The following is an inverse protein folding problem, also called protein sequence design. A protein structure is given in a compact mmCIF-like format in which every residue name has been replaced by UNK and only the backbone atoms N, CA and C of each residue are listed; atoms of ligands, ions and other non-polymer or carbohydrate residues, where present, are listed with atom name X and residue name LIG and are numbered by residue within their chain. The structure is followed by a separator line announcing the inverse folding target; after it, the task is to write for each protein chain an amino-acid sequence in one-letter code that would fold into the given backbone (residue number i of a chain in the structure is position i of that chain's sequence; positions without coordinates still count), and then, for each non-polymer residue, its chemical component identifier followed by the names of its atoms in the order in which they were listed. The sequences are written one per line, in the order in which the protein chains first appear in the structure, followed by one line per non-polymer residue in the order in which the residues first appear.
data_IF_750702952948
#
_entry.id   IF_750702952948
#
_cell.length_a   1.000
_cell.length_b   1.000
_cell.length_c   1.000
_cell.angle_alpha   90.00
_cell.angle_beta   90.00
_cell.angle_gamma   90.00
#
_symmetry.space_group_name_H-M   'P 1'
#
loop_
_entity.id
_entity.type
_entity.pdbx_description
1 polymer ?
#
# COMPACT_ATOMS: atom_id res chain seq x y z
N UNK A 1 30.93 18.97 17.16
CA UNK A 1 29.73 18.37 16.97
C UNK A 1 29.63 18.04 15.35
N UNK A 2 30.38 17.27 14.54
CA UNK A 2 30.33 17.34 13.04
C UNK A 2 28.67 17.28 12.51
N UNK A 3 27.55 18.06 12.14
CA UNK A 3 26.48 17.61 11.54
C UNK A 3 27.29 16.79 10.20
N UNK A 4 26.30 15.52 9.98
CA UNK A 4 26.24 14.69 8.82
C UNK A 4 24.94 15.08 8.07
N UNK A 5 25.32 15.58 7.00
CA UNK A 5 24.09 15.82 5.70
C UNK A 5 24.00 14.74 5.26
N UNK A 6 22.97 13.80 5.25
CA UNK A 6 22.38 12.69 4.48
C UNK A 6 21.93 13.34 2.83
N UNK A 7 22.42 13.38 2.22
CA UNK A 7 21.90 13.99 0.68
C UNK A 7 20.60 12.55 0.10
N UNK A 8 19.75 13.11 -0.03
CA UNK A 8 18.66 12.09 -0.33
C UNK A 8 19.24 11.58 -1.95
N UNK A 9 19.97 10.62 -2.19
CA UNK A 9 20.45 9.77 -3.37
C UNK A 9 19.44 10.27 -3.95
N UNK A 10 18.36 10.23 -5.60
CA UNK A 10 17.67 10.27 -6.87
C UNK A 10 18.08 9.04 -7.17
N UNK A 11 17.12 7.81 -7.06
CA UNK A 11 16.73 6.02 -7.34
C UNK A 11 16.54 6.78 -9.07
N UNK A 12 18.07 6.54 -9.58
CA UNK A 12 18.27 6.29 -11.00
C UNK A 12 17.25 5.17 -11.92
N UNK A 13 16.51 6.17 -12.48
CA UNK A 13 15.29 4.62 -13.68
C UNK A 13 16.29 3.95 -14.00
N UNK A 14 16.42 2.82 -13.95
CA UNK A 14 17.45 2.71 -14.91
C UNK A 14 16.83 1.87 -16.35
N UNK A 15 17.61 2.33 -17.45
CA UNK A 15 16.79 2.22 -18.87
C UNK A 15 16.22 0.76 -19.55
N UNK A 16 15.45 0.84 -19.99
CA UNK A 16 15.00 -0.35 -20.50
C UNK A 16 15.46 -1.44 -21.03
N UNK A 17 16.34 -0.96 -21.95
CA UNK A 17 17.40 -1.91 -22.25
C UNK A 17 18.91 -2.83 -21.94
N UNK A 18 18.52 -2.28 -20.36
CA UNK A 18 19.35 -3.27 -19.44
C UNK A 18 18.48 -4.62 -18.63
N UNK A 19 17.47 -4.76 -18.92
CA UNK A 19 16.57 -5.74 -18.09
C UNK A 19 17.23 -7.21 -19.02
N UNK A 20 17.54 -6.67 -20.09
CA UNK A 20 17.87 -7.91 -20.89
C UNK A 20 19.02 -9.09 -20.85
N UNK A 21 20.23 -8.25 -19.62
CA UNK A 21 21.46 -9.01 -19.66
C UNK A 21 21.54 -9.34 -18.17
N UNK A 22 20.20 -9.45 -17.55
CA UNK A 22 20.36 -9.97 -16.35
C UNK A 22 20.70 -11.66 -15.95
N UNK A 23 21.40 -12.10 -15.44
CA UNK A 23 21.94 -13.49 -15.09
C UNK A 23 20.74 -13.93 -14.40
N UNK A 24 19.93 -15.21 -14.94
CA UNK A 24 19.15 -15.81 -13.96
C UNK A 24 20.12 -16.46 -12.62
N UNK A 25 20.11 -16.62 -11.69
CA UNK A 25 20.78 -17.20 -10.85
C UNK A 25 20.35 -18.41 -9.87
N UNK A 26 18.52 -18.58 -10.18
CA UNK A 26 17.76 -19.94 -9.77
C UNK A 26 17.50 -20.29 -10.87
N UNK A 27 17.28 -22.07 -9.85
CA UNK A 27 16.70 -22.69 -11.24
C UNK A 27 15.92 -24.04 -9.89
N UNK A 28 15.48 -24.76 -10.85
CA UNK A 28 14.26 -26.39 -9.96
C UNK A 28 15.30 -27.38 -10.15
N UNK A 29 15.76 -28.53 -9.25
CA UNK A 29 16.82 -29.49 -9.33
C UNK A 29 15.10 -30.43 -9.67
N UNK A 30 15.62 -31.00 -10.82
CA UNK A 30 14.86 -32.39 -11.50
C UNK A 30 14.43 -33.26 -10.62
N UNK A 31 15.80 -33.52 -9.52
CA UNK A 31 15.23 -34.61 -9.45
C UNK A 31 14.28 -34.49 -7.85
N UNK A 32 14.59 -33.24 -6.70
CA UNK A 32 13.29 -33.48 -6.23
C UNK A 32 12.41 -31.69 -6.07
N UNK A 33 12.26 -31.64 -7.32
CA UNK A 33 11.11 -30.52 -7.41
C UNK A 33 11.31 -29.14 -6.43
N UNK A 34 12.98 -28.79 -5.82
CA UNK A 34 13.45 -27.94 -4.95
C UNK A 34 14.02 -27.02 -5.81
N UNK A 35 13.63 -25.59 -5.42
CA UNK A 35 14.69 -24.52 -6.03
C UNK A 35 16.33 -24.43 -5.15
N UNK A 36 17.32 -24.14 -6.30
CA UNK A 36 18.77 -23.95 -5.97
C UNK A 36 19.38 -22.50 -6.51
N UNK A 37 19.87 -22.09 -5.63
CA UNK A 37 20.83 -20.89 -5.77
C UNK A 37 21.94 -21.66 -6.85
N UNK A 38 22.41 -21.06 -7.98
CA UNK A 38 23.72 -21.22 -8.48
C UNK A 38 24.81 -21.31 -7.88
N UNK A 39 25.13 -20.59 -6.59
CA UNK A 39 26.17 -20.49 -6.04
C UNK A 39 26.00 -21.36 -4.71
N UNK A 40 25.17 -22.27 -4.55
CA UNK A 40 25.57 -23.15 -3.45
C UNK A 40 25.90 -24.50 -4.62
N UNK A 41 26.04 -24.50 -5.78
CA UNK A 41 25.99 -25.62 -6.92
C UNK A 41 27.65 -26.17 -6.54
N UNK A 42 28.10 -27.08 -6.54
CA UNK A 42 29.67 -27.62 -6.66
C UNK A 42 30.23 -27.67 -8.10
N UNK A 43 31.38 -28.06 -7.77
CA UNK A 43 32.45 -27.41 -9.31
C UNK A 43 31.49 -28.88 -10.69
N UNK A 44 31.89 -30.12 -9.75
CA UNK A 44 31.21 -31.15 -10.71
C UNK A 44 29.50 -31.00 -10.99
N UNK A 45 28.98 -30.12 -10.40
CA UNK A 45 27.59 -29.80 -11.08
C UNK A 45 27.58 -28.62 -11.96
N UNK A 46 28.77 -28.03 -12.52
CA UNK A 46 28.85 -27.41 -13.57
C UNK A 46 28.15 -27.38 -14.97
N UNK A 47 27.86 -27.04 -15.74
CA UNK A 47 27.10 -27.15 -16.88
C UNK A 47 26.18 -27.63 -16.85
N UNK A 48 25.72 -28.67 -17.79
CA UNK A 48 24.62 -29.73 -18.03
C UNK A 48 24.42 -30.66 -17.22
N UNK A 49 25.75 -30.81 -15.76
CA UNK A 49 26.08 -31.50 -15.01
C UNK A 49 25.08 -31.07 -13.70
N UNK A 50 24.39 -29.98 -13.85
CA UNK A 50 23.96 -29.39 -12.50
C UNK A 50 22.24 -29.78 -12.41
N UNK A 51 21.66 -31.16 -13.25
CA UNK A 51 20.56 -32.05 -13.14
C UNK A 51 19.55 -30.88 -12.81
N UNK A 52 19.44 -29.51 -13.45
CA UNK A 52 18.35 -28.21 -13.66
C UNK A 52 17.48 -27.90 -14.46
N UNK A 53 16.33 -27.56 -13.49
CA UNK A 53 15.26 -27.40 -15.28
C UNK A 53 14.55 -26.05 -14.59
N UNK A 54 14.11 -25.32 -15.69
CA UNK A 54 13.30 -23.77 -15.76
C UNK A 54 12.01 -24.12 -15.56
N UNK A 55 11.58 -24.21 -14.31
CA UNK A 55 9.67 -24.09 -13.93
C UNK A 55 8.86 -23.63 -15.06
N UNK A 56 9.61 -22.59 -15.31
CA UNK A 56 8.40 -21.60 -16.61
C UNK A 56 8.74 -22.03 -17.17
N UNK A 57 9.57 -22.67 -18.19
CA UNK A 57 9.80 -22.94 -19.98
C UNK A 57 9.36 -24.65 -20.08
N UNK A 58 10.21 -25.67 -18.53
CA UNK A 58 10.39 -26.69 -18.66
C UNK A 58 11.92 -27.45 -19.15
N UNK A 59 12.33 -26.42 -19.32
CA UNK A 59 13.60 -26.85 -20.03
C UNK A 59 15.01 -26.67 -19.56
N UNK A 60 15.73 -27.27 -19.64
CA UNK A 60 16.70 -28.21 -18.92
C UNK A 60 17.87 -26.49 -19.11
N UNK A 61 18.38 -26.24 -18.07
CA UNK A 61 19.55 -25.36 -17.59
C UNK A 61 20.95 -25.89 -17.54
N UNK A 62 21.28 -25.35 -18.07
CA UNK A 62 22.88 -25.16 -17.86
C UNK A 62 23.47 -24.19 -16.95
N UNK A 63 24.07 -24.69 -15.96
CA UNK A 63 25.15 -23.72 -15.28
C UNK A 63 26.30 -23.13 -15.42
N UNK A 64 26.69 -22.37 -15.24
CA UNK A 64 27.84 -21.33 -15.66
C UNK A 64 28.48 -21.15 -14.59
N UNK A 65 30.00 -21.15 -14.25
CA UNK A 65 30.83 -20.42 -13.44
C UNK A 65 30.05 -21.42 -12.21
N UNK A 66 29.74 -22.40 -11.89
CA UNK A 66 29.38 -23.11 -11.05
C UNK A 66 30.37 -23.75 -10.34
N UNK A 67 30.54 -23.43 -8.64
CA UNK A 67 31.86 -24.06 -7.73
C UNK A 67 33.40 -23.77 -8.16
N UNK A 68 32.87 -22.15 -8.95
CA UNK A 68 34.16 -21.24 -9.41
C UNK A 68 34.50 -20.44 -7.73
N UNK A 69 36.05 -20.76 -7.52
CA UNK A 69 36.38 -19.77 -6.40
C UNK A 69 36.35 -18.13 -7.12
N UNK A 70 36.22 -17.14 -5.81
CA UNK A 70 36.07 -15.51 -5.93
C UNK A 70 37.25 -15.07 -6.74
N UNK A 71 38.50 -15.66 -6.65
CA UNK A 71 39.61 -15.31 -7.45
C UNK A 71 39.53 -15.50 -9.12
N UNK A 72 38.68 -16.09 -9.32
CA UNK A 72 38.15 -16.60 -10.92
C UNK A 72 37.00 -15.35 -11.52
N UNK A 73 36.78 -15.02 -10.71
CA UNK A 73 36.01 -13.74 -11.04
C UNK A 73 36.33 -11.81 -10.70
N UNK A 74 38.00 -11.95 -9.89
CA UNK A 74 38.56 -10.96 -10.39
C UNK A 74 39.19 -10.87 -11.41
N UNK A 75 39.09 -11.45 -12.61
CA UNK A 75 39.49 -12.01 -14.08
C UNK A 75 38.77 -10.76 -15.33
N UNK A 76 39.51 -10.02 -15.95
CA UNK A 76 38.63 -9.61 -16.85
C UNK A 76 37.89 -10.29 -17.27
N UNK A 77 36.64 -9.52 -17.96
CA UNK A 77 35.55 -10.14 -18.79
C UNK A 77 34.97 -11.68 -18.31
N UNK A 78 35.49 -11.81 -16.88
CA UNK A 78 34.36 -12.89 -16.68
C UNK A 78 32.88 -12.57 -15.83
N UNK A 79 32.21 -13.22 -16.41
CA UNK A 79 30.77 -13.16 -16.09
C UNK A 79 30.78 -14.04 -14.46
N UNK A 80 29.84 -13.77 -13.40
CA UNK A 80 29.56 -14.17 -12.44
C UNK A 80 28.95 -16.00 -12.82
N UNK A 81 28.23 -16.44 -11.61
CA UNK A 81 27.74 -17.61 -11.45
C UNK A 81 26.18 -17.75 -11.93
N UNK A 82 25.81 -17.98 -12.83
CA UNK A 82 24.39 -17.99 -13.16
C UNK A 82 23.95 -19.17 -14.14
N UNK A 83 22.90 -19.56 -14.29
CA UNK A 83 22.43 -20.63 -15.04
C UNK A 83 21.28 -19.83 -16.71
N UNK A 84 21.86 -20.86 -17.81
CA UNK A 84 21.46 -20.20 -18.77
C UNK A 84 20.52 -21.70 -19.48
N UNK A 85 19.51 -21.23 -20.31
CA UNK A 85 19.25 -22.28 -21.35
C UNK A 85 19.85 -22.62 -22.27
N UNK A 86 19.90 -23.89 -22.99
CA UNK A 86 20.67 -24.64 -24.06
C UNK A 86 20.23 -23.67 -25.39
N UNK A 87 19.05 -23.65 -25.48
CA UNK A 87 18.91 -22.64 -26.97
C UNK A 87 19.38 -21.17 -26.69
N UNK A 88 20.15 -20.84 -26.22
CA UNK A 88 21.28 -19.15 -25.78
C UNK A 88 19.63 -18.10 -25.43
N UNK A 89 18.71 -18.27 -25.28
CA UNK A 89 17.32 -17.44 -25.16
C UNK A 89 16.98 -17.57 -23.82
N UNK A 90 16.95 -16.46 -22.98
CA UNK A 90 16.51 -16.71 -21.33
C UNK A 90 14.90 -15.87 -22.04
N UNK A 91 14.23 -16.30 -21.67
CA UNK A 91 12.75 -15.25 -21.82
C UNK A 91 12.29 -14.73 -20.89
N UNK A 92 11.90 -13.40 -20.43
CA UNK A 92 11.28 -12.41 -19.16
C UNK A 92 10.97 -13.34 -18.59
N UNK A 93 9.35 -13.74 -18.88
CA UNK A 93 8.44 -15.08 -18.05
C UNK A 93 9.28 -15.63 -17.32
N UNK A 94 10.22 -16.41 -17.85
CA UNK A 94 11.46 -17.48 -17.54
C UNK A 94 12.13 -16.55 -15.78
N UNK A 95 12.60 -15.57 -15.80
CA UNK A 95 13.07 -15.09 -15.13
C UNK A 95 12.35 -14.48 -14.05
N UNK A 96 10.62 -14.18 -14.50
CA UNK A 96 9.80 -13.72 -13.38
C UNK A 96 9.22 -14.71 -13.02
N UNK A 97 8.86 -15.75 -12.93
CA UNK A 97 8.39 -16.95 -12.33
C UNK A 97 9.53 -17.59 -11.40
N UNK A 98 10.86 -17.48 -12.06
CA UNK A 98 12.37 -18.00 -11.23
C UNK A 98 12.68 -17.14 -9.94
N UNK A 99 12.04 -15.81 -9.99
CA UNK A 99 12.14 -14.85 -8.98
C UNK A 99 11.41 -15.12 -7.81
N UNK A 100 10.15 -15.36 -8.35
CA UNK A 100 9.18 -15.45 -7.42
C UNK A 100 9.14 -16.70 -6.73
N UNK A 101 9.15 -18.18 -7.64
CA UNK A 101 9.84 -19.18 -6.73
C UNK A 101 10.80 -19.58 -5.70
N UNK A 102 11.93 -18.62 -6.25
CA UNK A 102 13.22 -17.89 -4.92
C UNK A 102 12.98 -17.40 -3.73
N UNK A 103 11.86 -16.33 -4.01
CA UNK A 103 11.04 -15.66 -3.10
C UNK A 103 10.46 -16.18 -1.91
N UNK A 104 9.53 -17.28 -2.64
CA UNK A 104 8.76 -18.73 -1.44
C UNK A 104 9.36 -19.10 -0.95
N UNK A 105 10.18 -20.00 -1.63
CA UNK A 105 11.24 -20.72 -1.28
C UNK A 105 12.17 -20.61 0.22
N UNK A 106 13.03 -19.31 -0.41
CA UNK A 106 13.37 -18.59 0.81
C UNK A 106 13.09 -18.68 2.09
N UNK A 107 11.82 -17.94 1.59
CA UNK A 107 11.08 -17.41 3.02
C UNK A 107 10.41 -18.40 3.80
N UNK A 108 10.36 -19.82 2.98
CA UNK A 108 9.95 -21.10 3.69
C UNK A 108 11.09 -22.06 4.32
N UNK A 109 12.51 -21.86 4.06
CA UNK A 109 13.25 -21.95 4.46
C UNK A 109 13.82 -21.99 5.48
N UNK A 110 14.20 -20.39 5.85
CA UNK A 110 14.33 -19.36 7.06
C UNK A 110 13.32 -19.71 8.10
N UNK A 111 12.31 -20.23 8.00
CA UNK A 111 11.33 -20.68 9.55
C UNK A 111 11.06 -19.40 10.11
N UNK A 112 11.44 -17.80 9.74
CA UNK A 112 10.97 -17.15 10.11
C UNK A 112 10.47 -16.07 9.68
N UNK A 113 9.55 -15.36 9.44
CA UNK A 113 9.27 -14.41 8.54
C UNK A 113 8.94 -13.04 8.92
N UNK A 114 9.14 -12.05 7.91
CA UNK A 114 8.57 -10.61 8.54
C UNK A 114 7.95 -10.21 7.44
N UNK A 115 6.58 -9.52 7.96
CA UNK A 115 5.33 -9.01 8.01
C UNK A 115 5.31 -7.53 8.06
N UNK A 116 4.93 -7.17 6.47
CA UNK A 116 4.48 -5.85 6.40
C UNK A 116 3.54 -5.02 7.29
N UNK A 117 3.20 -4.10 8.02
CA UNK A 117 2.12 -3.79 8.33
C UNK A 117 0.83 -4.31 7.75
N UNK A 118 -0.12 -4.52 7.96
CA UNK A 118 -1.54 -4.80 6.91
C UNK A 118 -2.03 -2.96 6.79
N UNK A 119 -2.34 -2.80 5.85
CA UNK A 119 -2.70 -1.09 5.41
C UNK A 119 -4.37 -1.53 4.97
N UNK A 120 -5.37 -0.97 5.41
CA UNK A 120 -6.64 -0.83 4.85
C UNK A 120 -7.62 0.58 4.51
N UNK A 121 -7.44 0.94 2.98
CA UNK A 121 -7.99 1.97 2.58
C UNK A 121 -9.80 2.36 3.24
N UNK A 122 -9.98 3.34 3.14
CA UNK A 122 -11.19 3.76 4.23
C UNK A 122 -11.15 4.97 3.01
N UNK A 123 -12.96 4.62 2.67
CA UNK A 123 -13.21 6.01 1.46
C UNK A 123 -14.62 6.34 2.11
N UNK A 124 -14.80 7.63 1.79
CA UNK A 124 -16.41 8.59 2.07
C UNK A 124 -16.35 9.43 0.98
N UNK A 125 -17.47 9.77 0.68
CA UNK A 125 -17.75 10.96 -0.32
C UNK A 125 -18.76 11.69 0.44
N UNK A 126 -18.22 13.09 0.13
CA UNK A 126 -18.57 14.30 1.06
C UNK A 126 -19.88 14.61 0.28
N UNK A 127 -20.79 15.77 1.00
CA UNK A 127 -21.59 16.37 0.12
C UNK A 127 -21.01 17.35 -1.36
N UNK A 128 -20.36 18.10 -1.02
CA UNK A 128 -19.67 18.93 -1.97
C UNK A 128 -19.14 17.88 -3.60
N UNK A 129 -19.12 16.40 -3.12
CA UNK A 129 -18.77 15.12 -4.23
C UNK A 129 -17.21 15.12 -4.02
N UNK A 130 -16.62 16.00 -3.09
CA UNK A 130 -15.21 15.92 -2.66
C UNK A 130 -15.35 14.12 -1.89
N UNK A 131 -14.08 13.50 -2.09
CA UNK A 131 -13.37 12.03 -1.78
C UNK A 131 -12.63 12.13 -0.82
N UNK A 132 -13.11 11.64 0.14
CA UNK A 132 -12.49 11.77 1.50
C UNK A 132 -11.33 10.51 1.34
N UNK A 133 -10.11 10.01 0.95
CA UNK A 133 -9.39 8.59 1.62
C UNK A 133 -9.22 8.65 3.00
N UNK A 134 -8.56 7.70 3.24
CA UNK A 134 -7.73 7.68 4.90
C UNK A 134 -7.38 6.05 4.84
N UNK A 135 -5.93 5.32 5.64
CA UNK A 135 -5.93 4.70 5.82
C UNK A 135 -5.72 4.13 6.83
N UNK A 136 -5.71 3.02 6.91
CA UNK A 136 -5.43 2.52 8.76
C UNK A 136 -4.60 1.66 8.73
N UNK A 137 -3.62 1.49 9.22
CA UNK A 137 -1.97 1.01 9.38
C UNK A 137 -2.20 0.27 10.34
N UNK A 138 -2.22 -1.06 10.14
CA UNK A 138 -1.68 -2.37 11.65
C UNK A 138 -0.32 -2.47 12.04
N UNK A 139 -0.39 -3.35 12.54
CA UNK A 139 0.99 -3.59 13.04
C UNK A 139 2.01 -4.55 12.33
N UNK A 140 3.12 -4.09 12.05
CA UNK A 140 3.62 -5.39 11.54
C UNK A 140 4.05 -6.15 12.44
N UNK A 141 4.76 -7.99 12.07
CA UNK A 141 4.35 -8.89 12.65
C UNK A 141 5.69 -9.60 12.20
N UNK A 142 6.42 -10.37 12.86
CA UNK A 142 7.72 -10.52 12.77
C UNK A 142 7.68 -11.96 13.86
N UNK A 143 8.01 -13.43 13.31
CA UNK A 143 7.93 -14.17 14.38
C UNK A 143 8.39 -15.41 13.25
N UNK A 144 7.77 -16.95 13.83
CA UNK A 144 8.63 -18.13 13.64
C UNK A 144 7.23 -18.96 13.22
N UNK A 145 8.09 -19.52 12.14
CA UNK A 145 7.14 -20.33 11.49
C UNK A 145 7.24 -21.96 12.12
N UNK A 146 5.72 -22.44 12.62
CA UNK A 146 5.94 -23.18 13.35
C UNK A 146 5.45 -24.39 12.16
N UNK A 147 5.31 -24.48 11.70
CA UNK A 147 4.21 -25.41 10.45
C UNK A 147 4.66 -24.97 9.36
N UNK A 148 5.05 -25.87 8.56
CA UNK A 148 4.80 -25.51 6.75
C UNK A 148 4.16 -26.52 5.87
N UNK A 149 3.48 -26.30 4.87
CA UNK A 149 2.87 -27.06 3.98
C UNK A 149 2.87 -26.75 2.86
N UNK A 150 3.37 -27.24 1.73
CA UNK A 150 3.21 -26.48 -0.04
C UNK A 150 2.00 -27.24 -0.12
N UNK A 151 1.38 -26.49 -1.03
CA UNK A 151 0.29 -26.72 -1.59
C UNK A 151 0.14 -27.18 -3.26
N UNK A 152 1.10 -26.43 -3.49
CA UNK A 152 1.49 -26.48 -5.20
C UNK A 152 2.74 -25.67 -5.17
N UNK A 153 3.41 -25.35 -6.40
CA UNK A 153 4.65 -24.67 -6.44
C UNK A 153 4.68 -23.38 -6.40
N UNK A 154 3.49 -22.52 -6.25
CA UNK A 154 3.36 -21.51 -5.99
C UNK A 154 2.73 -20.50 -4.90
N UNK A 155 2.19 -21.21 -3.95
CA UNK A 155 1.35 -21.48 -2.63
C UNK A 155 1.78 -22.66 -1.60
N UNK A 156 2.23 -21.64 -0.19
CA UNK A 156 2.13 -22.77 0.55
C UNK A 156 1.26 -22.22 1.64
N UNK A 157 1.23 -23.15 2.55
CA UNK A 157 -0.13 -22.65 4.33
C UNK A 157 1.32 -22.82 5.39
N UNK A 158 1.24 -22.15 6.09
CA UNK A 158 1.79 -21.57 7.16
C UNK A 158 1.45 -21.73 8.49
N UNK A 159 2.21 -21.90 9.35
CA UNK A 159 1.42 -21.92 10.74
C UNK A 159 2.08 -20.99 11.66
N UNK A 160 1.65 -19.48 11.85
CA UNK A 160 2.72 -18.55 12.57
C UNK A 160 0.93 -18.14 14.02
N UNK A 161 1.86 -17.93 15.06
CA UNK A 161 0.98 -18.02 16.35
C UNK A 161 0.35 -18.46 16.71
N UNK A 162 -0.10 -19.58 16.00
CA UNK A 162 -1.28 -20.69 16.43
C UNK A 162 -2.20 -20.13 14.87
N UNK A 163 -2.20 -19.31 14.21
CA UNK A 163 -3.03 -19.27 13.39
C UNK A 163 -2.34 -19.28 11.54
N UNK A 164 -3.02 -20.30 10.84
CA UNK A 164 -3.18 -20.46 9.76
C UNK A 164 -3.00 -19.08 8.40
N UNK A 165 -2.11 -19.18 7.89
CA UNK A 165 -1.88 -18.14 6.58
C UNK A 165 -1.68 -19.16 5.79
N UNK A 166 -2.30 -18.20 4.28
CA UNK A 166 -1.70 -18.93 3.17
C UNK A 166 -0.65 -17.63 2.82
N UNK A 167 0.28 -18.46 1.94
CA UNK A 167 1.30 -17.27 1.22
C UNK A 167 1.31 -18.03 -0.22
N UNK A 168 0.75 -16.67 -1.15
CA UNK A 168 0.59 -17.47 -2.72
C UNK A 168 1.76 -16.27 -3.57
N UNK A 169 1.87 -16.62 -4.57
CA UNK A 169 2.62 -15.89 -5.56
C UNK A 169 2.06 -15.29 -6.08
N UNK A 170 1.32 -14.01 -6.81
CA UNK A 170 0.41 -13.20 -7.22
C UNK A 170 0.90 -14.01 -8.60
N UNK A 171 0.12 -14.71 -9.59
CA UNK A 171 -0.25 -14.59 -10.53
C UNK A 171 -1.65 -13.87 -10.93
N UNK A 172 -2.23 -12.83 -11.65
CA UNK A 172 -3.21 -12.62 -11.27
C UNK A 172 -4.80 -13.45 -11.34
N UNK A 173 -5.59 -13.21 -10.31
CA UNK A 173 -6.13 -13.80 -9.60
C UNK A 173 -7.28 -14.77 -9.47
N UNK A 174 -7.60 -16.01 -8.83
CA UNK A 174 -8.06 -16.40 -8.09
C UNK A 174 -8.57 -17.82 -7.33
N UNK A 175 -7.71 -17.93 -6.81
CA UNK A 175 -7.69 -19.36 -5.62
C UNK A 175 -8.65 -18.36 -4.09
N UNK A 176 -9.82 -18.71 -4.61
CA UNK A 176 -10.92 -18.71 -3.07
C UNK A 176 -10.71 -20.41 -2.68
N UNK A 177 -9.35 -20.35 -2.36
CA UNK A 177 -9.45 -22.09 -1.12
C UNK A 177 -10.63 -22.24 -0.52
N UNK A 178 -11.25 -23.01 -0.61
CA UNK A 178 -12.61 -23.31 0.43
C UNK A 178 -11.81 -23.65 1.84
N UNK A 179 -10.88 -23.07 1.96
CA UNK A 179 -10.33 -23.37 3.16
C UNK A 179 -10.53 -22.40 4.56
N UNK A 180 -11.03 -22.35 5.10
CA UNK A 180 -10.94 -21.17 6.29
C UNK A 180 -9.25 -21.22 6.88
N UNK A 181 -8.92 -19.90 6.28
CA UNK A 181 -7.84 -19.00 6.98
C UNK A 181 -7.65 -18.05 7.20
N UNK A 182 -6.84 -17.60 8.31
CA UNK A 182 -6.99 -16.55 8.92
C UNK A 182 -6.39 -15.45 8.67
N UNK A 183 -5.38 -15.96 7.28
CA UNK A 183 -5.22 -14.85 6.88
C UNK A 183 -4.14 -14.78 5.36
N UNK A 184 -4.02 -14.02 4.51
CA UNK A 184 -3.30 -14.38 3.41
C UNK A 184 -2.00 -13.38 2.92
N UNK A 185 -1.09 -13.87 2.69
CA UNK A 185 -0.20 -12.88 2.41
C UNK A 185 0.14 -13.27 0.59
N UNK A 186 0.13 -11.68 0.22
CA UNK A 186 0.83 -12.01 -1.24
C UNK A 186 2.20 -11.77 -1.59
N UNK A 187 3.35 -12.61 -2.46
CA UNK A 187 4.52 -11.80 -2.53
C UNK A 187 4.28 -11.09 -3.86
N UNK A 188 4.34 -10.03 -3.80
CA UNK A 188 4.81 -9.62 -5.39
C UNK A 188 6.25 -9.50 -5.98
N UNK A 189 6.73 -10.07 -7.04
CA UNK A 189 7.66 -10.33 -7.50
C UNK A 189 7.68 -9.50 -8.88
N UNK A 190 7.51 -7.94 -9.12
CA UNK A 190 7.08 -7.46 -10.46
C UNK A 190 8.30 -7.13 -11.35
N UNK A 191 8.97 -7.42 -10.70
CA UNK A 191 10.71 -6.92 -11.25
C UNK A 191 11.58 -8.39 -11.93
N UNK A 192 11.53 -8.59 -12.93
CA UNK A 192 12.29 -9.88 -13.32
C UNK A 192 13.62 -9.59 -13.01
N UNK A 193 14.31 -8.26 -12.52
CA UNK A 193 15.70 -8.12 -11.82
C UNK A 193 16.30 -9.34 -10.54
N UNK A 194 15.01 -9.53 -9.93
CA UNK A 194 15.06 -10.67 -8.70
C UNK A 194 15.56 -11.79 -8.72
N UNK A 195 15.37 -12.01 -9.86
CA UNK A 195 16.32 -13.94 -10.68
C UNK A 195 17.42 -13.45 -10.61
N UNK A 196 18.13 -12.58 -10.63
CA UNK A 196 19.55 -12.36 -10.65
C UNK A 196 19.92 -11.69 -9.15
N UNK A 197 19.22 -12.01 -8.00
CA UNK A 197 19.62 -11.29 -6.79
C UNK A 197 20.03 -12.50 -6.04
N UNK A 198 21.25 -12.13 -5.12
CA UNK A 198 21.48 -13.26 -3.86
C UNK A 198 20.57 -13.49 -2.93
N UNK A 199 20.80 -14.77 -1.99
CA UNK A 199 19.41 -14.93 -1.34
C UNK A 199 19.03 -14.23 -0.24
N UNK A 200 20.26 -13.67 0.10
CA UNK A 200 20.26 -12.57 1.27
C UNK A 200 19.69 -10.90 0.60
N UNK A 201 19.96 -10.49 -0.87
CA UNK A 201 19.08 -9.43 -1.12
C UNK A 201 17.67 -9.98 -1.34
N UNK A 202 17.09 -10.89 -1.84
CA UNK A 202 15.77 -11.24 -1.60
C UNK A 202 15.02 -11.28 -0.62
N UNK A 203 15.73 -12.03 0.92
CA UNK A 203 15.23 -11.58 2.16
C UNK A 203 15.49 -10.48 2.61
N UNK A 204 15.96 -9.47 2.00
CA UNK A 204 15.91 -8.41 3.21
C UNK A 204 15.10 -7.48 1.85
N UNK A 205 14.68 -7.57 0.75
CA UNK A 205 13.59 -7.00 0.35
C UNK A 205 12.13 -7.53 0.31
N UNK A 206 12.00 -8.78 1.04
CA UNK A 206 10.97 -9.26 1.69
C UNK A 206 10.29 -8.76 3.40
N UNK A 207 11.63 -8.03 3.75
CA UNK A 207 11.61 -7.45 5.48
C UNK A 207 10.97 -5.61 4.79
N UNK A 208 11.58 -5.44 3.86
CA UNK A 208 11.46 -4.15 3.68
C UNK A 208 10.47 -3.24 2.88
N UNK A 209 10.26 -3.96 2.12
CA UNK A 209 9.22 -3.62 0.81
C UNK A 209 7.79 -4.15 0.46
N UNK A 210 6.90 -3.37 0.89
CA UNK A 210 5.61 -3.73 1.04
C UNK A 210 4.95 -3.69 -0.47
N UNK A 211 5.73 -3.22 -1.43
CA UNK A 211 5.84 -3.81 -2.91
C UNK A 211 5.94 -5.32 -3.26
N UNK A 212 6.78 -5.43 -2.47
CA UNK A 212 7.01 -6.98 -2.34
C UNK A 212 6.67 -8.36 -1.73
N UNK A 213 6.08 -7.69 -0.60
CA UNK A 213 4.61 -8.75 0.18
C UNK A 213 3.99 -7.93 0.49
N UNK A 214 2.56 -8.03 0.37
CA UNK A 214 1.85 -7.65 0.82
C UNK A 214 0.34 -8.61 1.84
N UNK A 215 0.05 -8.06 2.59
CA UNK A 215 -1.80 -8.79 3.20
C UNK A 215 -2.84 -8.15 2.32
N UNK A 216 -3.29 -9.44 1.51
CA UNK A 216 -4.62 -9.28 0.98
C UNK A 216 -5.67 -9.96 1.95
N UNK A 217 -5.65 -10.45 2.98
CA UNK A 217 -5.91 -10.73 3.97
C UNK A 217 -5.59 -11.12 5.37
N UNK A 218 -6.24 -10.44 6.32
CA UNK A 218 -5.75 -10.19 7.78
C UNK A 218 -6.56 -10.43 8.86
N UNK A 219 -6.71 -11.03 9.78
CA UNK A 219 -7.00 -11.74 10.97
C UNK A 219 -7.75 -10.29 11.34
N UNK A 220 -7.20 -8.74 11.60
CA UNK A 220 -7.68 -8.00 12.59
C UNK A 220 -8.38 -6.91 10.97
N UNK A 221 -8.98 -7.67 9.88
CA UNK A 221 -9.37 -6.63 8.48
C UNK A 221 -10.77 -5.91 9.14
N UNK A 222 -11.21 -6.50 9.88
CA UNK A 222 -12.90 -5.90 10.58
C UNK A 222 -12.14 -4.64 11.63
N UNK A 223 -11.39 -5.11 11.81
CA UNK A 223 -11.03 -3.63 12.80
C UNK A 223 -10.31 -2.38 12.46
N UNK A 224 -9.49 -2.86 11.32
CA UNK A 224 -8.67 -1.65 10.36
C UNK A 224 -9.88 -0.76 9.69
N UNK A 225 -10.78 -1.90 9.05
CA UNK A 225 -11.45 -1.17 7.89
C UNK A 225 -12.71 -0.54 8.45
N UNK A 226 -12.60 -0.99 10.05
CA UNK A 226 -13.49 0.34 10.62
C UNK A 226 -13.19 1.52 10.73
N UNK A 227 -11.59 1.43 11.21
CA UNK A 227 -10.75 2.67 11.51
C UNK A 227 -10.41 3.34 10.02
N UNK A 228 -10.45 2.98 8.91
CA UNK A 228 -9.67 3.40 7.74
C UNK A 228 -11.23 4.47 7.02
N UNK A 229 -12.41 3.66 7.82
CA UNK A 229 -13.35 4.27 7.51
C UNK A 229 -13.98 5.39 8.21
N UNK A 230 -13.93 5.09 9.73
CA UNK A 230 -14.04 6.26 10.46
C UNK A 230 -13.06 7.69 9.98
N UNK A 231 -11.60 7.35 10.31
CA UNK A 231 -10.85 8.17 9.93
C UNK A 231 -11.10 9.00 8.30
N UNK A 232 -11.73 8.29 7.64
CA UNK A 232 -12.05 9.18 6.09
C UNK A 232 -13.32 9.91 6.75
N UNK A 233 -14.42 9.43 7.36
CA UNK A 233 -15.43 10.07 7.52
C UNK A 233 -14.82 11.60 8.63
N UNK A 234 -14.11 11.32 9.81
CA UNK A 234 -13.93 12.56 10.06
C UNK A 234 -13.06 13.42 9.52
N UNK A 235 -12.40 13.05 8.47
CA UNK A 235 -11.95 13.88 7.57
C UNK A 235 -13.08 15.22 6.75
N UNK A 236 -13.85 14.46 6.27
CA UNK A 236 -14.96 14.65 5.89
C UNK A 236 -15.68 15.92 7.11
N UNK A 237 -15.77 15.35 8.14
CA UNK A 237 -16.18 16.80 9.16
C UNK A 237 -15.70 17.68 9.74
N UNK A 238 -14.44 17.48 9.77
CA UNK A 238 -13.03 18.19 9.71
C UNK A 238 -13.42 19.25 8.78
N UNK A 239 -14.07 19.02 7.06
CA UNK A 239 -14.14 20.07 6.34
C UNK A 239 -15.54 19.99 6.22
N UNK A 240 -16.29 19.76 7.26
CA UNK A 240 -17.79 20.39 6.67
C UNK A 240 -18.71 20.04 5.91
N UNK A 241 -17.99 18.71 5.29
CA UNK A 241 -18.46 17.95 3.79
C UNK A 241 -19.40 16.77 4.35
N UNK A 242 -19.49 16.24 5.82
CA UNK A 242 -20.34 15.00 5.73
C UNK A 242 -21.84 15.67 6.09
N UNK A 243 -22.79 14.99 5.35
CA UNK A 243 -24.26 15.15 5.25
C UNK A 243 -24.18 14.61 7.01
N UNK A 244 -24.92 15.82 7.83
CA UNK A 244 -25.07 15.07 9.45
C UNK A 244 -26.90 14.27 9.04
N UNK A 245 -26.76 13.50 9.98
CA UNK A 245 -27.43 12.49 10.20
C UNK A 245 -28.93 12.85 10.33
N UNK A 246 -29.24 14.02 10.95
CA UNK A 246 -30.34 14.44 11.16
C UNK A 246 -30.79 15.35 9.49
N UNK A 247 -29.92 15.64 8.81
CA UNK A 247 -30.79 16.11 7.28
C UNK A 247 -31.34 14.63 6.65
N UNK A 248 -31.03 13.40 6.76
CA UNK A 248 -31.26 12.47 6.15
C UNK A 248 -30.87 11.95 4.65
N UNK A 249 -31.79 11.85 3.96
CA UNK A 249 -31.51 11.20 2.40
C UNK A 249 -31.43 12.81 1.98
N UNK A 250 -30.73 13.54 1.26
CA UNK A 250 -30.83 14.48 0.02
C UNK A 250 -30.23 14.12 -1.15
N UNK A 251 -30.94 12.65 -1.56
CA UNK A 251 -31.24 12.72 -3.07
C UNK A 251 -32.39 13.81 -3.53
N UNK A 252 -31.11 13.76 -5.03
CA UNK A 252 -32.17 14.35 -6.38
C UNK A 252 -31.18 15.96 -6.35
N UNK A 253 -30.78 16.08 -4.91
CA UNK A 253 -29.88 17.78 -5.08
C UNK A 253 -28.45 17.34 -5.76
N UNK A 254 -27.59 18.65 -6.83
CA UNK A 254 -26.92 18.81 -6.64
C UNK A 254 -25.98 18.60 -6.03
N UNK A 255 -24.59 18.58 -5.71
CA UNK A 255 -23.31 18.56 -5.23
C UNK A 255 -23.25 19.80 -4.34
N UNK A 256 -23.74 20.97 -5.22
CA UNK A 256 -23.49 22.53 -4.76
C UNK A 256 -24.58 22.65 -3.48
N UNK A 257 -25.61 21.93 -4.01
CA UNK A 257 -26.92 22.08 -2.97
C UNK A 257 -27.32 21.53 -1.26
N UNK A 258 -26.49 20.06 -1.79
CA UNK A 258 -26.12 19.12 -0.54
C UNK A 258 -25.00 19.93 0.33
N UNK A 259 -23.73 20.14 -0.59
CA UNK A 259 -22.95 21.14 0.33
C UNK A 259 -23.36 22.35 1.06
N UNK A 260 -24.36 23.06 0.39
CA UNK A 260 -25.51 24.63 1.29
C UNK A 260 -25.83 23.98 2.03
N UNK A 261 -26.43 22.91 1.84
CA UNK A 261 -27.93 22.11 2.99
C UNK A 261 -27.10 21.73 4.21
N UNK A 262 -25.72 21.12 4.03
CA UNK A 262 -24.40 21.02 5.32
C UNK A 262 -24.31 22.29 5.76
N UNK A 263 -24.21 23.23 5.26
CA UNK A 263 -23.11 24.64 5.49
C UNK A 263 -24.49 24.99 6.52
N UNK A 264 -25.88 25.36 6.06
CA UNK A 264 -27.16 26.08 6.73
C UNK A 264 -27.16 24.76 8.15
N UNK A 265 -27.17 24.31 7.99
CA UNK A 265 -27.15 23.21 9.06
C UNK A 265 -26.49 23.22 10.43
N UNK A 266 -24.93 23.23 9.81
CA UNK A 266 -23.97 23.47 10.92
C UNK A 266 -24.17 24.99 11.09
N UNK A 267 -24.39 25.70 10.01
CA UNK A 267 -24.76 27.22 11.11
C UNK A 267 -25.65 27.36 12.09
N UNK A 268 -26.97 26.79 11.76
CA UNK A 268 -28.07 26.47 13.07
C UNK A 268 -27.78 25.73 13.96
N UNK A 269 -26.70 24.29 14.06
CA UNK A 269 -26.01 23.97 15.06
C UNK A 269 -25.23 24.95 16.15
N UNK A 270 -24.41 25.80 15.45
CA UNK A 270 -23.50 26.40 15.77
C UNK A 270 -24.33 27.88 16.64
N UNK A 271 -25.17 28.48 15.99
CA UNK A 271 -26.04 29.28 16.54
C UNK A 271 -26.38 28.73 17.43
N UNK A 272 -27.29 27.82 17.46
CA UNK A 272 -28.22 26.72 18.90
C UNK A 272 -27.46 26.61 19.83
N UNK A 273 -25.63 26.21 19.70
CA UNK A 273 -24.66 26.37 20.36
C UNK A 273 -24.24 26.98 21.43
N UNK A 274 -24.65 28.55 20.86
CA UNK A 274 -23.49 29.72 21.76
C UNK A 274 -24.97 30.42 21.97
N UNK A 275 -26.30 30.19 21.92
CA UNK A 275 -27.27 30.16 22.75
C UNK A 275 -27.83 32.10 22.20
N UNK A 276 -26.61 32.78 22.05
CA UNK A 276 -26.30 34.50 21.69
C UNK A 276 -25.62 34.81 20.20
N UNK A 277 -26.13 36.04 19.79
CA UNK A 277 -25.55 36.35 18.39
C UNK A 277 -25.57 37.78 18.98
N UNK A 278 -24.29 38.80 19.20
CA UNK A 278 -23.71 39.76 19.51
C UNK A 278 -23.49 40.44 17.96
N UNK A 279 -24.73 41.46 17.95
CA UNK A 279 -24.20 42.59 16.85
C UNK A 279 -23.77 43.46 17.07
N UNK A 280 -22.52 43.86 16.75
CA UNK A 280 -21.48 45.14 16.67
C UNK A 280 -22.71 46.62 16.36
N UNK A 281 -21.77 47.37 17.41
CA UNK A 281 -22.12 48.48 16.85
C UNK A 281 -22.08 49.28 15.47
N UNK A 282 -22.62 49.80 14.73
CA UNK A 282 -22.67 50.59 13.55
C UNK A 282 -22.47 51.90 13.43
N UNK A 283 -21.82 52.78 12.73
CA UNK A 283 -21.61 53.98 12.89
C UNK A 283 -21.80 54.34 11.20
N UNK A 284 -22.93 55.03 10.90
CA UNK A 284 -23.04 55.32 9.67
C UNK A 284 -23.25 56.58 9.10
N UNK A 285 -22.82 57.64 8.41
CA UNK A 285 -23.16 58.74 7.79
C UNK A 285 -23.96 59.00 6.79
N UNK A 286 -25.53 59.33 7.16
CA UNK A 286 -26.44 58.95 5.96
C UNK A 286 -26.56 60.84 5.53
N UNK A 287 -27.23 60.80 4.26
CA UNK A 287 -27.54 62.10 3.78
C UNK A 287 -28.82 62.27 3.68
N UNK A 288 -29.03 63.46 4.45
CA UNK A 288 -30.81 63.84 4.09
C UNK A 288 -30.66 65.22 3.64
N UNK A 289 -31.23 65.33 3.04
CA UNK A 289 -32.46 66.26 2.14
C UNK A 289 -33.23 67.07 3.33
N UNK A 290 -32.68 68.46 3.42
CA UNK A 290 -34.13 68.98 3.78
C UNK A 290 -34.97 69.55 3.15
N UNK A 291 -36.07 70.09 3.86
CA UNK A 291 -37.55 70.49 3.15
C UNK A 291 -36.95 72.43 2.49
N UNK A 292 -35.84 72.65 2.83
CA UNK A 292 -35.30 73.90 2.08
C UNK A 292 -34.61 73.75 0.87
N UNK A 293 -34.31 72.64 0.76
CA UNK A 293 -33.16 71.55 -0.21
C UNK A 293 -31.86 72.20 -0.02
N UNK A 294 -31.68 72.07 1.82
CA UNK A 294 -30.03 72.09 2.42
C UNK A 294 -30.21 70.54 2.86
N UNK A 295 -28.41 69.98 1.90
CA UNK A 295 -27.91 68.75 3.14
C UNK A 295 -27.51 68.51 3.54
N UNK A 296 -28.06 68.00 4.92
CA UNK A 296 -27.53 67.46 6.34
C UNK A 296 -26.70 66.28 6.37
N UNK A 297 -25.54 65.99 6.72
CA UNK A 297 -24.79 64.74 6.82
C UNK A 297 -25.02 64.41 8.40
N UNK A 298 -25.73 63.97 8.81
CA UNK A 298 -26.01 63.47 10.37
C UNK A 298 -25.45 62.25 10.33
N UNK A 299 -24.50 61.92 11.56
CA UNK A 299 -23.85 60.41 11.58
C UNK A 299 -25.27 59.26 12.44
N UNK A 300 -25.29 58.47 11.81
CA UNK A 300 -26.28 57.09 13.09
C UNK A 300 -25.74 56.32 13.14
N UNK A 301 -25.97 56.24 14.61
CA UNK A 301 -25.12 55.08 15.35
C UNK A 301 -26.53 54.47 15.94
N UNK A 302 -26.21 53.25 15.65
CA UNK A 302 -26.64 52.28 16.11
C UNK A 302 -26.09 51.41 17.64
N UNK A 303 -26.14 51.09 18.33
CA UNK A 303 -25.58 50.43 19.49
C UNK A 303 -26.01 49.05 19.34
N UNK A 304 -24.45 48.41 20.19
CA UNK A 304 -23.77 46.94 19.44
C UNK A 304 -25.06 46.47 20.45
N UNK A 305 -26.14 45.45 19.71
CA UNK A 305 -26.90 44.22 20.36
C UNK A 305 -26.49 42.94 21.07
N UNK A 306 -27.40 42.67 21.65
CA UNK A 306 -27.11 41.30 22.05
C UNK A 306 -28.81 40.41 21.95
N UNK A 307 -28.70 39.49 20.73
CA UNK A 307 -29.69 38.88 20.96
C UNK A 307 -29.92 37.62 21.39
N UNK A 308 -30.69 37.13 22.10
CA UNK A 308 -30.82 35.69 22.97
C UNK A 308 -31.21 34.49 22.05
N UNK A 309 -31.17 33.47 21.44
CA UNK A 309 -32.02 32.66 20.98
C UNK A 309 -32.88 31.90 22.13
N UNK A 310 -34.02 31.90 22.61
CA UNK A 310 -34.89 31.05 22.74
C UNK A 310 -35.17 29.85 21.84
N UNK A 311 -35.05 28.71 22.67
CA UNK A 311 -35.53 27.48 21.72
C UNK A 311 -36.66 27.56 21.16
N UNK A 312 -37.04 27.37 19.90
CA UNK A 312 -38.19 27.12 19.70
C UNK A 312 -38.47 25.65 19.40
N UNK A 313 -39.48 25.21 20.74
CA UNK A 313 -39.67 24.25 20.75
C UNK A 313 -40.76 23.61 19.90
N UNK A 314 -40.73 23.43 18.85
CA UNK A 314 -41.40 22.68 17.51
C UNK A 314 -41.91 21.17 18.28
N UNK A 315 -43.51 20.91 18.64
CA UNK A 315 -43.79 19.93 18.58
C UNK A 315 -44.13 19.45 17.65
N UNK A 316 -43.44 17.76 17.90
CA UNK A 316 -43.78 17.09 17.21
C UNK A 316 -45.06 16.41 16.71
#
# INVERSE_FOLDING_TARGET
MGRVNVERGDVRTVATNTLQDQPMRWAEQKARGEVTYVGWLRADQNGNACGCRCPACGEDLQAVNAGKDASHFLKANTRGMFFRHSSGHQRKDCSFLMAKLAALHLLMDRGEIDLPPPRRPGVHHGASGTTYTAEAVGRSWSGRITDKVWLDNQSARITIDGRTVLVQLQARPNLSSGIAVDGVITIRVDDPIVASWDPEQILQALRLDSGFSCWEKHWDDEELNSEAQQKAVTAAEEAMDRIPPELGSLDGLSHLQKSETVLHAKVKEILSKAGRLRVPYCEQEVHRVMHDGSQKRPHVHIDSQSLTLSGYSGRS
#
